data_IF_541018759940
#
_entry.id   IF_541018759940
#
_cell.length_a   1.000
_cell.length_b   1.000
_cell.length_c   1.000
_cell.angle_alpha   90.00
_cell.angle_beta   90.00
_cell.angle_gamma   90.00
#
_symmetry.space_group_name_H-M   'P 1'
#
loop_
_entity.id
_entity.type
_entity.pdbx_description
1 polymer ?
#
# COMPACT_ATOMS: atom_id res chain seq x y z
N UNK A 1 2.39 5.38 21.69
CA UNK A 1 2.42 5.89 23.48
C UNK A 1 3.47 7.44 23.42
N UNK A 2 4.57 7.46 22.52
CA UNK A 2 5.80 8.59 23.08
C UNK A 2 5.23 9.60 21.96
N UNK A 3 4.57 9.38 20.50
CA UNK A 3 4.44 10.29 19.69
C UNK A 3 3.45 11.11 20.13
N UNK A 4 2.57 10.49 20.70
CA UNK A 4 0.79 11.07 21.65
C UNK A 4 1.48 11.63 22.59
N UNK A 5 2.34 11.36 23.75
CA UNK A 5 2.71 12.10 24.63
C UNK A 5 3.18 13.67 24.28
N UNK A 6 3.57 13.39 22.48
CA UNK A 6 5.06 14.80 22.38
C UNK A 6 3.92 15.54 20.77
N UNK A 7 2.70 14.77 21.55
CA UNK A 7 1.82 15.76 20.33
C UNK A 7 2.32 15.35 18.84
N UNK A 8 2.41 14.56 18.19
CA UNK A 8 2.98 13.60 17.36
C UNK A 8 1.97 12.36 16.25
N UNK A 9 1.87 12.67 15.35
CA UNK A 9 1.24 11.10 14.13
C UNK A 9 2.06 10.24 14.64
N UNK A 10 1.59 8.95 14.78
CA UNK A 10 2.33 7.63 14.09
C UNK A 10 2.21 7.24 13.08
N UNK A 11 2.91 7.31 11.73
CA UNK A 11 2.57 6.84 10.59
C UNK A 11 3.79 6.10 10.28
N UNK A 12 3.19 5.49 8.63
CA UNK A 12 4.29 4.84 8.26
C UNK A 12 3.38 3.27 7.48
N UNK A 13 4.59 2.42 7.08
CA UNK A 13 4.08 1.45 6.23
C UNK A 13 4.75 -0.04 7.11
N UNK A 14 4.34 -1.56 6.82
CA UNK A 14 4.86 -2.36 7.19
C UNK A 14 5.84 -2.97 5.99
N UNK A 15 6.05 -4.33 5.88
CA UNK A 15 7.29 -4.84 4.56
C UNK A 15 6.42 -6.37 4.21
N UNK A 16 6.73 -6.81 2.96
CA UNK A 16 6.52 -7.72 2.45
C UNK A 16 4.47 -7.59 2.80
N UNK A 17 3.40 -7.23 2.31
CA UNK A 17 2.25 -6.95 2.59
C UNK A 17 1.48 -7.55 1.24
N UNK A 18 2.20 -8.36 0.52
CA UNK A 18 1.53 -8.84 -1.06
C UNK A 18 1.28 -10.31 -0.74
N UNK A 19 1.20 -10.76 0.23
CA UNK A 19 0.75 -12.07 0.53
C UNK A 19 0.31 -12.66 1.94
N UNK A 20 -0.80 -13.60 1.98
CA UNK A 20 -1.07 -13.62 3.45
C UNK A 20 0.27 -14.57 4.24
N UNK A 21 0.84 -15.46 3.33
CA UNK A 21 2.20 -16.15 3.93
C UNK A 21 3.23 -15.19 4.07
N UNK A 22 3.82 -14.08 3.55
CA UNK A 22 4.64 -12.87 3.55
C UNK A 22 4.01 -11.94 5.24
N UNK A 23 2.82 -11.58 5.09
CA UNK A 23 2.19 -10.94 6.50
C UNK A 23 2.59 -11.57 7.59
N UNK A 24 2.31 -13.05 7.53
CA UNK A 24 2.50 -14.25 8.55
C UNK A 24 3.22 -14.35 9.21
N UNK A 25 4.52 -14.22 7.96
CA UNK A 25 5.96 -14.93 8.06
C UNK A 25 6.54 -13.67 8.51
N UNK A 26 6.53 -12.00 8.46
CA UNK A 26 7.42 -11.04 8.52
C UNK A 26 7.02 -10.65 10.33
N UNK A 27 5.36 -9.82 10.05
CA UNK A 27 4.54 -9.45 10.99
C UNK A 27 3.58 -9.82 11.85
N UNK A 28 2.92 -11.23 11.24
CA UNK A 28 1.50 -11.36 11.76
C UNK A 28 0.25 -11.30 10.91
N UNK A 29 0.23 -10.12 11.19
CA UNK A 29 -0.84 -9.10 10.27
C UNK A 29 -1.09 -7.89 10.19
N UNK A 30 -0.87 -7.26 8.64
CA UNK A 30 -1.14 -5.56 8.39
C UNK A 30 -1.93 -5.33 9.29
N UNK A 31 -3.63 -5.60 9.08
CA UNK A 31 -4.45 -4.89 9.73
C UNK A 31 -4.83 -4.56 10.91
N UNK A 32 -3.95 -5.57 11.88
CA UNK A 32 -4.00 -5.31 13.16
C UNK A 32 -3.04 -4.43 13.76
N UNK A 33 -1.61 -4.22 12.91
CA UNK A 33 -0.68 -3.31 13.00
C UNK A 33 -1.08 -1.94 12.92
N UNK A 34 -1.93 -1.54 11.61
CA UNK A 34 -2.78 -0.46 11.64
C UNK A 34 -3.64 0.03 12.91
N UNK A 35 -3.78 -0.49 13.67
CA UNK A 35 -4.52 0.10 14.84
C UNK A 35 -3.49 1.04 15.82
N UNK A 36 -2.41 0.70 15.52
CA UNK A 36 -1.94 1.37 16.40
C UNK A 36 -0.94 2.69 15.75
N UNK A 37 -1.06 3.30 14.27
CA UNK A 37 -1.16 4.33 13.70
C UNK A 37 -2.14 4.76 13.74
N UNK A 38 -1.41 6.44 13.85
CA UNK A 38 -2.66 7.36 13.74
C UNK A 38 -2.79 7.69 11.92
N UNK A 39 -1.80 7.32 11.13
CA UNK A 39 -1.92 7.67 9.91
C UNK A 39 -1.21 5.86 8.79
N UNK A 40 -2.20 5.02 9.16
CA UNK A 40 -1.72 3.87 8.36
C UNK A 40 -1.03 4.11 7.20
N UNK A 41 -0.41 3.14 6.54
CA UNK A 41 0.24 3.21 5.25
C UNK A 41 0.46 2.04 4.03
N UNK A 42 0.68 1.88 3.68
CA UNK A 42 1.01 0.30 2.45
C UNK A 42 2.41 1.26 1.79
N UNK A 43 3.19 0.32 1.08
CA UNK A 43 4.14 0.47 0.67
C UNK A 43 4.15 -0.25 -0.92
N UNK A 44 3.40 0.26 -2.11
CA UNK A 44 2.98 -0.01 -3.03
C UNK A 44 3.99 1.05 -4.23
N UNK A 45 4.96 0.44 -4.81
CA UNK A 45 5.76 1.41 -5.41
C UNK A 45 5.45 1.42 -7.06
N UNK A 46 5.52 0.66 -7.44
CA UNK A 46 5.42 0.48 -9.18
C UNK A 46 4.02 0.30 -9.90
N UNK A 47 4.27 0.48 -10.72
CA UNK A 47 3.14 0.35 -12.09
C UNK A 47 2.87 -1.00 -11.95
N UNK A 48 3.86 -2.45 -12.27
CA UNK A 48 3.31 -3.42 -12.10
C UNK A 48 3.56 -4.42 -10.56
N UNK A 49 2.76 -3.74 -10.03
CA UNK A 49 2.33 -4.22 -8.81
C UNK A 49 1.01 -4.32 -9.03
N UNK A 50 0.17 -5.55 -9.08
CA UNK A 50 -0.93 -6.34 -9.02
C UNK A 50 -1.58 -6.56 -7.97
N UNK A 51 -0.98 -6.19 -6.38
CA UNK A 51 -1.38 -6.73 -5.40
C UNK A 51 -2.33 -6.00 -4.67
N UNK A 52 -3.69 -5.29 -5.62
CA UNK A 52 -4.42 -4.41 -4.77
C UNK A 52 -5.50 -4.45 -3.69
N UNK A 53 -4.96 -5.81 -3.11
CA UNK A 53 -5.86 -6.41 -1.84
C UNK A 53 -4.78 -5.79 -0.92
N UNK A 54 -3.54 -5.56 -1.16
CA UNK A 54 -3.07 -4.54 -0.08
C UNK A 54 -3.64 -3.31 0.50
N UNK A 55 -4.08 -2.21 -0.40
CA UNK A 55 -4.31 -1.35 -0.43
C UNK A 55 -5.77 -0.88 0.06
N UNK A 56 -6.81 -2.42 -0.27
CA UNK A 56 -7.92 -3.07 -0.01
C UNK A 56 -7.89 -2.97 1.85
N UNK A 57 -6.95 -3.43 2.14
CA UNK A 57 -6.54 -4.26 3.67
C UNK A 57 -6.37 -3.13 4.29
N UNK A 58 -5.81 -1.72 4.04
CA UNK A 58 -5.15 -0.76 4.27
C UNK A 58 -6.98 0.13 4.81
N UNK A 59 -7.85 0.45 3.48
CA UNK A 59 -8.78 0.75 3.19
C UNK A 59 -9.90 0.57 4.28
N UNK A 60 -10.00 -0.92 4.41
CA UNK A 60 -10.88 -1.43 4.91
C UNK A 60 -10.97 -1.18 6.84
N UNK A 61 -9.42 -1.61 7.23
CA UNK A 61 -8.44 -1.29 8.58
C UNK A 61 -9.26 -0.02 8.94
N UNK A 62 -8.66 0.95 8.13
CA UNK A 62 -8.48 2.84 8.23
C UNK A 62 -10.49 3.03 8.64
N UNK A 63 -11.23 2.31 7.62
CA UNK A 63 -12.83 3.11 7.74
C UNK A 63 -13.11 2.34 9.01
N UNK A 64 -12.78 0.87 9.58
CA UNK A 64 -13.04 0.30 10.46
C UNK A 64 -12.61 1.04 12.22
N UNK A 65 -11.75 1.69 11.83
CA UNK A 65 -10.90 2.16 13.05
C UNK A 65 -10.85 3.97 13.15
N UNK A 66 -11.47 4.36 11.90
CA UNK A 66 -12.24 6.28 12.29
C UNK A 66 -10.95 6.35 11.85
N UNK A 67 -9.97 5.88 10.93
CA UNK A 67 -8.72 6.87 10.24
C UNK A 67 -8.94 7.41 8.98
N UNK A 68 -8.93 8.80 9.17
CA UNK A 68 -9.39 9.79 7.79
C UNK A 68 -8.34 9.34 7.00
N UNK A 69 -6.54 9.52 7.30
CA UNK A 69 -5.66 9.82 6.23
C UNK A 69 -4.96 7.85 5.98
N UNK A 70 -4.54 8.00 4.81
CA UNK A 70 -4.15 6.84 4.49
C UNK A 70 -2.79 6.79 3.13
N UNK A 71 -2.13 6.21 3.51
CA UNK A 71 -0.39 6.33 3.42
C UNK A 71 -0.29 5.71 2.41
N UNK A 72 0.82 6.05 1.43
CA UNK A 72 1.15 4.99 0.30
C UNK A 72 2.50 5.48 0.06
N UNK A 73 3.82 4.40 0.48
CA UNK A 73 5.01 5.06 -0.32
C UNK A 73 4.70 4.38 -2.13
N UNK A 74 4.94 5.19 -2.97
CA UNK A 74 4.70 4.92 -4.09
C UNK A 74 6.12 5.89 -5.30
N UNK A 75 6.01 5.41 -6.55
CA UNK A 75 6.80 5.51 -7.73
C UNK A 75 8.36 5.41 -7.34
N UNK A 76 8.62 4.59 -6.47
CA UNK A 76 9.85 3.73 -6.16
C UNK A 76 9.91 2.98 -7.07
N UNK A 77 10.90 2.47 -7.81
CA UNK A 77 11.69 1.43 -9.01
C UNK A 77 11.02 0.96 -10.22
N UNK A 78 10.80 3.04 -10.28
CA UNK A 78 10.09 2.75 -11.89
C UNK A 78 11.16 3.15 -12.76
N UNK A 79 11.94 3.48 -12.57
CA UNK A 79 13.15 3.61 -13.20
C UNK A 79 13.44 5.42 -13.63
N UNK A 80 14.43 5.81 -14.84
CA UNK A 80 14.57 7.53 -15.27
C UNK A 80 13.35 7.40 -16.45
N UNK A 81 12.98 6.57 -17.04
CA UNK A 81 11.70 6.65 -18.18
C UNK A 81 10.31 7.15 -17.43
N UNK A 82 10.09 6.72 -16.46
CA UNK A 82 8.65 7.13 -15.14
C UNK A 82 8.38 8.54 -15.52
N UNK A 83 7.23 8.48 -17.04
CA UNK A 83 6.32 9.62 -17.09
C UNK A 83 4.99 9.49 -16.21
N UNK A 84 4.34 11.14 -17.13
CA UNK A 84 3.01 11.49 -16.05
C UNK A 84 2.05 10.26 -16.35
N UNK A 85 2.16 10.04 -17.37
CA UNK A 85 0.97 8.93 -17.52
C UNK A 85 0.97 7.60 -16.30
N UNK A 86 1.85 7.23 -16.09
CA UNK A 86 2.71 6.44 -15.47
C UNK A 86 2.30 6.87 -13.94
N UNK A 87 2.67 8.02 -13.93
CA UNK A 87 2.51 8.51 -12.34
C UNK A 87 1.01 8.70 -12.25
N UNK A 88 0.09 9.08 -13.21
CA UNK A 88 -1.02 9.57 -13.00
C UNK A 88 -2.14 7.90 -12.87
N UNK A 89 -1.12 7.06 -13.57
CA UNK A 89 -1.91 5.47 -13.52
C UNK A 89 -2.02 4.62 -12.32
N UNK A 90 -0.65 5.05 -11.51
CA UNK A 90 -0.63 4.12 -10.07
C UNK A 90 -1.22 4.71 -9.42
N UNK A 91 -1.05 6.32 -9.34
CA UNK A 91 -1.64 7.40 -7.98
C UNK A 91 -3.48 6.92 -8.40
N UNK A 92 -4.41 6.91 -9.30
CA UNK A 92 -5.32 6.82 -9.71
C UNK A 92 -5.99 5.52 -9.03
N UNK A 93 -5.54 4.07 -9.11
CA UNK A 93 -5.81 3.52 -8.80
C UNK A 93 -5.87 3.29 -6.91
N UNK A 94 -4.56 3.93 -6.62
CA UNK A 94 -4.62 3.95 -5.37
C UNK A 94 -5.17 5.35 -4.65
N UNK A 95 -5.95 6.26 -4.99
CA UNK A 95 -6.68 7.24 -4.75
C UNK A 95 -8.51 6.71 -5.05
N UNK A 96 -8.19 6.00 -5.70
CA UNK A 96 -10.03 5.49 -5.72
C UNK A 96 -10.02 4.08 -4.54
N UNK A 97 -8.57 3.17 -4.43
CA UNK A 97 -8.65 2.82 -2.90
C UNK A 97 -8.81 3.29 -1.61
N UNK A 98 -9.05 4.93 -1.39
CA UNK A 98 -8.62 5.93 -0.77
C UNK A 98 -7.02 6.55 0.22
N UNK A 99 -6.53 5.80 -1.17
CA UNK A 99 -4.73 6.86 -0.49
C UNK A 99 -5.05 8.49 -0.93
N UNK A 100 -4.83 8.76 0.11
CA UNK A 100 -5.07 10.43 0.09
C UNK A 100 -3.62 11.26 0.67
N UNK A 101 -2.61 10.54 1.15
CA UNK A 101 -1.03 10.83 1.69
C UNK A 101 -0.54 10.25 0.84
N UNK A 102 0.31 10.65 -0.59
CA UNK A 102 1.04 10.17 -1.14
C UNK A 102 2.32 10.73 -0.81
N UNK A 103 3.61 9.17 0.30
CA UNK A 103 4.91 9.63 0.06
C UNK A 103 6.09 8.86 -0.98
N UNK A 104 5.90 10.32 -1.56
CA UNK A 104 6.91 9.90 -2.90
C UNK A 104 8.25 9.38 -2.73
N UNK A 105 8.62 8.04 -3.38
CA UNK A 105 9.97 7.29 -3.25
C UNK A 105 10.89 7.82 -4.58
N UNK A 106 11.47 8.68 -4.30
CA UNK A 106 11.80 9.52 -3.27
C UNK A 106 12.67 10.74 -4.24
N UNK A 107 12.88 11.14 -3.55
CA UNK A 107 13.55 12.57 -3.90
C UNK A 107 15.17 12.95 -3.15
N UNK A 108 16.18 12.28 -4.10
CA UNK A 108 17.95 12.08 -3.54
C UNK A 108 18.49 13.72 -3.74
N UNK A 109 18.91 13.81 -2.13
CA UNK A 109 19.67 14.88 -1.63
C UNK A 109 21.32 15.06 -2.79
N UNK A 110 21.36 14.06 -3.65
CA UNK A 110 22.57 13.59 -4.69
C UNK A 110 22.79 12.63 -4.70
N UNK A 111 23.18 12.48 -6.15
CA UNK A 111 23.40 11.30 -6.89
C UNK A 111 24.85 10.79 -6.54
N UNK A 112 25.59 10.99 -5.45
CA UNK A 112 26.53 10.80 -5.59
C UNK A 112 26.73 9.76 -4.36
N UNK A 113 27.51 8.49 -4.73
CA UNK A 113 27.70 7.28 -3.79
C UNK A 113 26.47 6.55 -4.68
N UNK A 114 26.97 5.00 -4.83
CA UNK A 114 25.79 4.11 -5.29
C UNK A 114 24.55 4.05 -4.75
N UNK A 115 24.75 3.94 -3.79
CA UNK A 115 23.51 3.37 -2.66
C UNK A 115 22.66 4.51 -2.79
N UNK A 116 22.87 5.43 -2.96
CA UNK A 116 22.03 6.84 -3.30
C UNK A 116 21.58 6.93 -4.54
N UNK A 117 21.98 6.11 -5.53
CA UNK A 117 21.26 6.27 -6.96
C UNK A 117 20.18 4.45 -7.18
N UNK A 118 20.40 3.69 -6.07
CA UNK A 118 19.24 3.15 -5.59
C UNK A 118 17.64 3.56 -6.09
N UNK A 119 17.03 2.53 -6.81
CA UNK A 119 15.56 2.57 -7.21
C UNK A 119 14.98 4.14 -7.37
N UNK A 120 15.59 4.14 -9.11
CA UNK A 120 15.02 5.52 -10.01
C UNK A 120 13.66 5.77 -9.90
N UNK A 121 13.30 6.69 -10.58
CA UNK A 121 13.59 7.61 -10.45
C UNK A 121 13.48 9.16 -9.31
N UNK A 122 14.25 9.83 -9.39
CA UNK A 122 14.15 10.97 -8.51
C UNK A 122 13.44 11.61 -8.93
N UNK A 123 12.32 11.98 -7.66
CA UNK A 123 11.62 13.23 -8.15
C UNK A 123 11.70 14.15 -7.25
N UNK A 124 12.88 15.10 -8.43
CA UNK A 124 13.84 16.39 -8.09
C UNK A 124 14.35 16.70 -9.42
N UNK A 125 15.43 17.53 -8.74
CA UNK A 125 16.37 18.77 -10.09
C UNK A 125 17.11 17.57 -10.57
N UNK A 126 17.50 16.28 -10.59
CA UNK A 126 18.03 14.62 -11.24
C UNK A 126 17.31 14.85 -12.22
N UNK A 127 15.38 14.91 -12.23
CA UNK A 127 14.81 14.30 -13.18
C UNK A 127 14.77 15.74 -14.36
N UNK A 128 14.53 15.07 -15.92
CA UNK A 128 14.48 16.37 -16.84
C UNK A 128 13.07 16.61 -16.89
N UNK A 129 12.13 16.41 -16.09
CA UNK A 129 10.24 16.58 -16.11
C UNK A 129 10.18 17.40 -15.20
N UNK A 130 11.29 17.21 -13.44
CA UNK A 130 10.88 17.57 -12.51
C UNK A 130 9.94 19.35 -12.83
N UNK A 131 10.44 20.12 -13.79
CA UNK A 131 9.96 21.63 -14.06
C UNK A 131 8.41 21.56 -13.86
N UNK A 132 7.84 20.81 -14.11
CA UNK A 132 6.46 20.53 -14.76
C UNK A 132 5.94 19.87 -13.67
N UNK A 133 5.99 18.75 -12.85
CA UNK A 133 5.93 17.87 -11.75
C UNK A 133 4.46 18.42 -11.09
N UNK A 134 4.75 20.02 -10.80
CA UNK A 134 3.49 20.81 -10.68
C UNK A 134 2.66 20.16 -10.93
N UNK A 135 2.20 19.69 -12.21
CA UNK A 135 0.84 19.24 -13.11
C UNK A 135 0.19 18.29 -12.51
N UNK A 136 0.93 17.18 -11.71
CA UNK A 136 0.73 16.37 -11.57
C UNK A 136 0.10 16.17 -9.68
N UNK A 137 1.17 17.07 -9.30
CA UNK A 137 0.54 17.57 -7.84
C UNK A 137 -0.75 18.55 -7.99
N UNK A 138 -0.93 18.68 -8.93
CA UNK A 138 -2.11 19.86 -8.82
C UNK A 138 -3.25 18.67 -9.30
N UNK A 139 -3.04 18.11 -10.20
CA UNK A 139 -4.29 16.91 -10.28
C UNK A 139 -4.61 15.91 -9.14
N UNK A 140 -3.75 15.16 -8.26
CA UNK A 140 -4.07 14.59 -7.27
C UNK A 140 -4.73 15.45 -6.07
N UNK A 141 -3.95 17.09 -6.01
CA UNK A 141 -4.74 17.56 -4.88
C UNK A 141 -5.79 18.00 -5.11
N UNK A 142 -6.47 18.11 -6.66
CA UNK A 142 -8.05 18.56 -6.63
C UNK A 142 -8.93 17.19 -6.33
N UNK A 143 -7.95 15.71 -7.08
CA UNK A 143 -8.69 14.16 -6.84
C UNK A 143 -9.35 13.99 -5.44
N UNK A 144 -7.92 14.43 -4.77
CA UNK A 144 -8.27 14.20 -3.12
C UNK A 144 -9.16 15.29 -2.43
N UNK A 145 -9.46 16.13 -2.81
CA UNK A 145 -10.71 16.86 -2.52
C UNK A 145 -12.09 16.54 -2.81
N UNK A 146 -11.85 15.89 -4.41
CA UNK A 146 -13.12 15.36 -4.29
C UNK A 146 -13.82 13.61 -3.34
N UNK A 147 -12.81 12.85 -3.66
CA UNK A 147 -13.07 11.56 -3.32
C UNK A 147 -12.60 12.06 -1.38
N UNK A 148 -11.86 12.96 -0.81
CA UNK A 148 -12.48 12.87 0.49
C UNK A 148 -13.85 13.38 0.86
N UNK A 149 -14.72 13.64 0.33
CA UNK A 149 -16.67 14.19 0.36
C UNK A 149 -17.00 12.98 0.55
N UNK A 150 -17.96 12.80 1.42
CA UNK A 150 -19.07 11.66 1.40
C UNK A 150 -18.38 10.68 2.16
N UNK A 151 -20.04 9.54 2.39
CA UNK A 151 -18.90 8.22 3.17
C UNK A 151 -19.02 7.31 2.38
N UNK A 152 -18.01 5.92 3.01
CA UNK A 152 -18.31 5.13 2.15
C UNK A 152 -19.13 4.23 2.17
N UNK A 153 -20.21 3.43 1.11
CA UNK A 153 -20.69 2.70 1.45
C UNK A 153 -20.68 1.62 0.61
N UNK A 154 -20.41 0.25 2.20
CA UNK A 154 -19.83 -0.84 1.98
C UNK A 154 -20.77 -1.98 2.48
N UNK A 155 -21.92 -2.86 1.54
CA UNK A 155 -22.66 -3.61 1.90
C UNK A 155 -22.13 -5.30 2.08
N UNK A 156 -20.66 -5.56 2.08
CA UNK A 156 -20.54 -6.64 1.94
C UNK A 156 -19.14 -7.06 3.32
N UNK A 157 -19.19 -7.77 4.09
CA UNK A 157 -18.04 -8.00 4.72
C UNK A 157 -17.36 -9.13 4.52
N UNK A 158 -15.90 -8.98 3.67
CA UNK A 158 -14.98 -10.59 3.94
C UNK A 158 -14.19 -10.80 4.95
N UNK A 159 -14.14 -11.71 5.29
CA UNK A 159 -13.22 -12.16 6.68
C UNK A 159 -11.69 -12.57 6.12
N UNK A 160 -10.85 -11.93 6.82
CA UNK A 160 -9.57 -12.05 6.47
C UNK A 160 -8.97 -13.00 7.32
N UNK A 161 -8.48 -14.21 6.30
CA UNK A 161 -8.92 -15.61 7.13
C UNK A 161 -6.76 -15.49 7.80
N UNK A 162 -6.62 -14.57 8.17
CA UNK A 162 -4.75 -14.36 8.52
C UNK A 162 -4.94 -15.41 10.10
N UNK A 163 -5.75 -15.34 10.60
CA UNK A 163 -6.27 -16.02 11.81
C UNK A 163 -5.92 -17.87 11.94
N UNK A 164 -6.53 -18.00 11.04
CA UNK A 164 -6.77 -19.34 10.46
C UNK A 164 -4.98 -20.30 10.16
N UNK A 165 -4.65 -18.87 9.40
CA UNK A 165 -2.68 -19.01 8.93
C UNK A 165 -2.27 -19.41 9.88
N UNK A 166 -2.36 -18.58 11.38
CA UNK A 166 -1.70 -18.72 12.38
C UNK A 166 -1.57 -20.23 12.77
N UNK A 167 -2.45 -20.85 12.84
CA UNK A 167 -3.52 -21.98 13.57
C UNK A 167 -2.13 -23.45 12.32
N UNK A 168 -1.88 -22.76 11.49
CA UNK A 168 -0.80 -23.18 10.58
C UNK A 168 0.73 -23.47 10.51
N UNK A 169 1.17 -22.38 12.12
CA UNK A 169 2.62 -22.18 11.36
C UNK A 169 3.41 -23.29 12.38
N UNK A 170 3.89 -24.15 11.91
CA UNK A 170 5.21 -24.72 12.33
C UNK A 170 6.96 -24.82 11.39
N UNK A 171 7.52 -25.48 11.67
CA UNK A 171 8.95 -25.37 11.12
C UNK A 171 8.31 -26.11 9.85
N UNK A 172 9.00 -25.25 8.67
CA UNK A 172 8.67 -25.23 7.48
C UNK A 172 7.43 -25.48 6.97
N UNK A 173 6.57 -24.81 7.28
CA UNK A 173 5.12 -24.11 6.70
C UNK A 173 5.35 -23.80 5.12
N UNK A 174 6.53 -22.57 5.39
CA UNK A 174 6.62 -21.27 4.17
C UNK A 174 8.34 -22.16 3.98
N UNK A 175 8.58 -21.52 3.07
CA UNK A 175 10.15 -21.43 2.02
C UNK A 175 9.90 -19.63 1.72
N UNK A 176 11.13 -19.16 2.60
CA UNK A 176 11.42 -17.50 2.34
C UNK A 176 9.53 -16.96 2.58
N UNK A 177 9.17 -16.46 1.45
CA UNK A 177 7.56 -15.87 1.74
C UNK A 177 6.72 -16.56 1.12
N UNK A 178 7.08 -17.97 0.34
CA UNK A 178 6.10 -18.60 -0.12
C UNK A 178 5.73 -19.35 0.62
N UNK A 179 4.36 -20.50 0.86
CA UNK A 179 4.05 -21.84 1.62
C UNK A 179 4.00 -22.73 0.70
N UNK A 180 4.69 -23.67 1.38
CA UNK A 180 5.08 -25.40 1.28
C UNK A 180 3.19 -25.68 1.57
N UNK A 181 3.03 -25.70 2.60
CA UNK A 181 1.80 -25.95 2.74
C UNK A 181 0.40 -26.16 2.34
N UNK A 182 0.09 -27.15 1.21
CA UNK A 182 -1.19 -27.04 0.62
C UNK A 182 -2.59 -25.95 1.10
N UNK A 183 -2.88 -26.43 2.27
CA UNK A 183 -4.47 -25.82 2.75
C UNK A 183 -3.71 -23.83 3.18
N UNK A 184 -1.98 -23.48 2.84
CA UNK A 184 -2.67 -22.37 2.73
C UNK A 184 -1.95 -22.04 1.82
N UNK A 185 -2.08 -22.78 0.77
CA UNK A 185 -1.57 -22.14 -0.32
C UNK A 185 -2.82 -21.94 -1.32
N UNK A 186 -3.45 -22.71 -0.72
CA UNK A 186 -5.14 -22.80 -1.06
C UNK A 186 -5.97 -21.55 -0.63
N UNK A 187 -5.70 -21.14 1.23
CA UNK A 187 -6.35 -19.93 1.34
C UNK A 187 -5.73 -18.60 1.15
N UNK A 188 -4.36 -18.64 0.20
CA UNK A 188 -3.96 -17.88 -0.18
C UNK A 188 -4.82 -17.36 -1.77
N UNK A 189 -5.12 -18.55 -2.76
CA UNK A 189 -5.46 -18.48 -3.85
C UNK A 189 -6.90 -18.02 -3.52
N UNK A 190 -7.44 -18.60 -2.85
CA UNK A 190 -9.20 -18.23 -2.34
C UNK A 190 -9.50 -17.00 -2.22
N UNK A 191 -8.45 -16.03 -1.36
CA UNK A 191 -7.94 -15.27 -0.70
C UNK A 191 -8.28 -14.25 -1.77
N UNK A 192 -6.82 -14.48 -3.00
CA UNK A 192 -6.64 -13.39 -4.01
C UNK A 192 -8.23 -13.68 -4.99
N UNK A 193 -8.63 -14.64 -5.34
CA UNK A 193 -9.70 -14.69 -6.07
C UNK A 193 -10.78 -14.06 -5.52
N UNK A 194 -11.45 -14.16 -4.62
CA UNK A 194 -12.63 -13.50 -3.46
C UNK A 194 -12.44 -12.04 -4.00
N UNK A 195 -10.83 -11.53 -3.45
CA UNK A 195 -10.69 -10.22 -3.72
C UNK A 195 -11.15 -9.70 -5.25
N UNK A 196 -10.45 -10.94 -6.28
CA UNK A 196 -10.40 -10.12 -8.16
C UNK A 196 -11.96 -10.42 -7.93
N UNK A 197 -12.80 -11.34 -7.70
CA UNK A 197 -14.14 -11.64 -8.13
C UNK A 197 -15.39 -10.46 -7.84
N UNK A 198 -14.84 -10.16 -6.40
CA UNK A 198 -15.44 -8.42 -6.00
C UNK A 198 -15.07 -7.32 -7.03
N UNK A 199 -13.97 -7.17 -6.95
CA UNK A 199 -13.66 -6.27 -7.65
C UNK A 199 -14.10 -5.73 -9.37
N UNK A 200 -14.02 -7.47 -9.77
CA UNK A 200 -14.63 -7.51 -11.13
C UNK A 200 -16.47 -7.34 -10.84
N UNK A 201 -17.05 -7.89 -9.90
CA UNK A 201 -18.53 -7.24 -9.98
C UNK A 201 -18.71 -5.98 -9.09
N UNK A 202 -17.64 -5.12 -9.52
CA UNK A 202 -17.93 -3.73 -8.82
C UNK A 202 -18.59 -3.58 -7.44
N UNK A 203 -17.88 -4.36 -6.61
CA UNK A 203 -18.58 -4.73 -5.60
C UNK A 203 -17.19 -4.21 -4.36
N UNK A 204 -17.58 -3.30 -3.30
CA UNK A 204 -17.22 -2.54 -2.33
C UNK A 204 -16.93 -3.64 -1.11
#
# INVERSE_FOLDING_TARGET
DWCRKNNMLFTGHLLHEDSLTAQTTMIGSIMRAYEYMDVPGVDVLTEHNYCFWIVKQLQSAARQLGKNKMLSELYGVTGWQFDFESHKSVGDWQALFGINLRCHHLSWYSMRGEGKRDYPASISYQSAWYPYYSYVEDYFSRLNVFLEQGEPVCDLLVLNPVESLWCRIYPKWSWQLVPIDEEVREAERMYEETFRTLCAAKTD
#
